data_IF_263268692040
#
_entry.id   IF_263268692040
#
_cell.length_a   1.000
_cell.length_b   1.000
_cell.length_c   1.000
_cell.angle_alpha   90.00
_cell.angle_beta   90.00
_cell.angle_gamma   90.00
#
_symmetry.space_group_name_H-M   'P 1'
#
loop_
_entity.id
_entity.type
_entity.pdbx_description
1 polymer ?
#
# COMPACT_ATOMS: atom_id res chain seq x y z
N UNK A 1 16.22 -8.28 3.09
CA UNK A 1 15.74 -6.70 3.20
C UNK A 1 15.01 -6.73 4.31
N UNK A 2 14.75 -5.19 4.74
CA UNK A 2 14.33 -5.07 6.63
C UNK A 2 12.73 -4.77 6.01
N UNK A 3 12.04 -5.10 6.78
CA UNK A 3 10.16 -4.69 6.30
C UNK A 3 10.00 -3.86 7.44
N UNK A 4 10.08 -3.82 8.60
CA UNK A 4 10.09 -2.91 9.51
C UNK A 4 11.36 -3.22 10.50
N UNK A 5 11.79 -1.68 11.03
CA UNK A 5 11.98 -1.83 12.57
C UNK A 5 11.65 -1.35 13.69
N UNK A 6 11.38 -2.19 14.57
CA UNK A 6 10.91 -1.56 16.02
C UNK A 6 11.74 -1.49 17.34
N UNK A 7 11.83 -0.65 18.08
CA UNK A 7 12.85 -0.59 18.98
C UNK A 7 12.55 0.89 19.70
N UNK A 8 13.20 1.16 20.85
CA UNK A 8 13.77 2.38 21.58
C UNK A 8 13.89 3.47 20.34
N UNK A 9 13.53 4.39 20.74
CA UNK A 9 14.08 5.46 19.70
C UNK A 9 14.79 6.60 20.50
N UNK A 10 15.79 6.58 20.14
CA UNK A 10 17.48 7.06 21.00
C UNK A 10 17.17 8.07 20.46
N UNK A 11 17.06 8.83 19.27
CA UNK A 11 17.38 10.50 18.90
C UNK A 11 16.17 10.62 17.60
N UNK A 12 15.54 11.15 17.85
CA UNK A 12 14.81 12.12 16.41
C UNK A 12 15.10 13.00 16.04
N UNK A 13 15.30 13.61 14.75
CA UNK A 13 15.62 14.93 14.09
C UNK A 13 14.61 14.79 12.94
N UNK A 14 14.08 16.38 12.70
CA UNK A 14 12.95 16.65 11.20
C UNK A 14 13.63 15.20 10.14
N UNK A 15 14.59 15.20 10.01
CA UNK A 15 15.42 14.18 9.10
C UNK A 15 15.84 12.34 9.25
N UNK A 16 16.28 12.40 10.09
CA UNK A 16 16.23 10.96 10.38
C UNK A 16 15.97 10.48 11.89
N UNK A 17 15.69 9.24 12.22
CA UNK A 17 15.51 8.70 13.46
C UNK A 17 16.86 7.95 13.91
N UNK A 18 16.96 7.73 15.03
CA UNK A 18 18.04 6.58 15.92
C UNK A 18 17.04 5.08 16.34
N UNK A 19 16.83 4.31 16.05
CA UNK A 19 16.04 3.05 16.80
C UNK A 19 17.37 2.25 17.22
N UNK A 20 17.41 1.81 18.42
CA UNK A 20 17.88 0.87 19.38
C UNK A 20 16.88 -0.43 19.01
N UNK A 21 17.94 -1.67 18.65
CA UNK A 21 16.97 -2.80 18.68
C UNK A 21 18.09 -4.01 19.37
N UNK A 22 17.79 -3.61 20.67
CA UNK A 22 18.51 -4.72 21.54
C UNK A 22 19.92 -4.69 21.56
N UNK A 23 20.68 -3.04 21.13
CA UNK A 23 21.70 -2.66 21.74
C UNK A 23 22.63 -2.30 20.18
N UNK A 24 21.85 -2.71 18.81
CA UNK A 24 22.09 -2.03 17.83
C UNK A 24 20.81 -0.66 17.41
N UNK A 25 21.79 0.28 17.23
CA UNK A 25 21.35 1.64 16.55
C UNK A 25 21.39 1.69 15.23
N UNK A 26 19.78 2.00 14.68
CA UNK A 26 19.96 2.00 12.84
C UNK A 26 19.88 3.84 13.00
N UNK A 27 20.18 3.86 11.84
CA UNK A 27 20.22 5.48 11.77
C UNK A 27 19.25 5.24 10.67
N UNK A 28 18.09 5.66 10.59
CA UNK A 28 16.89 6.03 9.67
C UNK A 28 16.60 7.35 9.06
N UNK A 29 16.52 7.66 7.60
CA UNK A 29 16.14 8.67 7.22
C UNK A 29 14.68 8.83 7.23
N UNK A 30 13.92 10.08 7.18
CA UNK A 30 12.44 9.85 7.58
C UNK A 30 12.27 11.11 6.69
N UNK A 31 10.36 11.26 6.41
CA UNK A 31 9.76 12.43 6.25
C UNK A 31 9.65 13.46 7.50
N UNK A 32 9.37 14.50 7.17
CA UNK A 32 9.02 15.38 7.98
C UNK A 32 6.90 14.93 8.93
N UNK A 33 6.29 13.98 8.11
CA UNK A 33 5.15 13.94 8.52
C UNK A 33 5.64 12.02 9.47
N UNK A 34 6.20 11.78 9.08
CA UNK A 34 6.92 10.20 9.58
C UNK A 34 7.96 11.60 11.24
N UNK A 35 8.46 12.08 11.10
CA UNK A 35 8.95 12.59 12.24
C UNK A 35 7.80 13.19 13.12
N UNK A 36 6.77 13.75 12.71
CA UNK A 36 5.45 14.50 13.47
C UNK A 36 4.65 13.87 13.95
N UNK A 37 4.24 12.28 13.57
CA UNK A 37 3.45 10.95 13.95
C UNK A 37 4.64 10.47 15.37
N UNK A 38 6.15 10.49 15.35
CA UNK A 38 6.79 9.65 15.95
C UNK A 38 7.59 10.79 17.08
N UNK A 39 7.41 12.12 17.40
CA UNK A 39 8.23 13.11 18.00
C UNK A 39 7.82 12.80 19.32
N UNK A 40 7.18 12.82 20.18
CA UNK A 40 6.57 12.35 21.25
C UNK A 40 6.69 11.01 21.80
N UNK A 41 6.80 10.03 21.29
CA UNK A 41 7.09 8.36 21.59
C UNK A 41 8.55 8.36 21.76
N UNK A 42 8.25 7.28 22.57
CA UNK A 42 9.94 6.71 23.24
C UNK A 42 10.27 5.17 22.53
N UNK A 43 9.37 4.79 21.97
CA UNK A 43 9.41 3.31 21.01
C UNK A 43 8.46 4.16 20.05
N UNK A 44 9.41 2.97 18.93
CA UNK A 44 8.56 3.22 17.45
C UNK A 44 8.81 2.38 16.78
N UNK A 45 7.57 2.06 15.61
CA UNK A 45 8.17 1.03 14.75
C UNK A 45 8.10 1.60 13.34
N UNK A 46 9.00 1.54 12.57
CA UNK A 46 9.49 2.42 11.28
C UNK A 46 9.18 1.16 9.91
N UNK A 47 8.15 1.35 8.92
CA UNK A 47 8.28 0.21 7.59
C UNK A 47 9.59 0.85 6.96
N UNK A 48 10.36 -0.07 6.72
CA UNK A 48 11.66 0.41 5.86
C UNK A 48 11.42 0.05 4.51
N UNK A 49 12.23 0.95 3.73
CA UNK A 49 12.79 0.90 2.38
C UNK A 49 14.42 1.18 2.44
N UNK A 50 15.10 -0.11 1.70
CA UNK A 50 16.26 -0.30 2.05
C UNK A 50 16.76 -0.01 0.83
N UNK A 51 17.50 0.92 0.50
CA UNK A 51 18.39 1.89 -0.60
C UNK A 51 19.86 1.50 -0.77
N UNK A 52 19.96 0.15 -1.27
CA UNK A 52 21.35 -0.12 -1.81
C UNK A 52 22.46 0.32 -2.93
N UNK A 53 23.70 0.74 -2.79
CA UNK A 53 24.32 1.41 -4.10
C UNK A 53 25.43 0.49 -3.83
N UNK A 54 26.49 0.73 -4.94
CA UNK A 54 27.63 0.25 -4.70
C UNK A 54 28.50 0.85 -3.59
N UNK A 55 27.97 1.91 -3.31
CA UNK A 55 28.76 2.89 -2.33
C UNK A 55 28.10 3.25 -1.41
N UNK A 56 26.89 3.29 -0.81
CA UNK A 56 25.95 3.87 -0.08
C UNK A 56 24.97 2.52 0.37
N UNK A 57 24.60 2.66 1.55
CA UNK A 57 23.79 2.13 1.84
C UNK A 57 22.80 2.78 3.17
N UNK A 58 21.73 3.56 2.71
CA UNK A 58 20.64 4.11 2.89
C UNK A 58 18.96 3.15 3.67
N UNK A 59 18.57 3.85 4.93
CA UNK A 59 17.54 3.04 5.35
C UNK A 59 16.39 4.16 5.36
N UNK A 60 15.41 4.43 4.45
CA UNK A 60 14.54 5.34 4.40
C UNK A 60 13.17 4.40 5.57
N UNK A 61 12.33 5.18 6.19
CA UNK A 61 11.52 4.64 7.31
C UNK A 61 10.44 5.86 7.38
N UNK A 62 9.02 5.16 7.31
CA UNK A 62 7.99 5.29 7.23
C UNK A 62 7.10 4.95 8.10
N UNK A 63 6.34 5.90 8.62
CA UNK A 63 5.24 5.82 10.08
C UNK A 63 4.13 4.83 9.50
N UNK A 64 4.16 4.59 8.30
CA UNK A 64 2.90 3.62 7.49
C UNK A 64 3.47 2.86 6.46
N UNK A 65 2.62 1.98 6.42
CA UNK A 65 2.94 1.06 5.04
C UNK A 65 2.30 2.01 3.81
N UNK A 66 1.43 2.51 3.52
CA UNK A 66 0.87 3.32 2.78
C UNK A 66 1.66 4.46 2.27
N UNK A 67 2.72 4.99 3.44
CA UNK A 67 3.74 6.00 3.03
C UNK A 67 4.76 5.15 2.43
N UNK A 68 5.42 4.39 3.01
CA UNK A 68 6.32 3.42 2.21
C UNK A 68 5.96 3.21 0.74
N UNK A 69 4.99 2.36 0.52
CA UNK A 69 4.01 2.32 -0.45
C UNK A 69 4.39 3.65 -1.64
N UNK A 70 3.59 5.01 -1.04
CA UNK A 70 3.60 5.62 -2.09
C UNK A 70 5.07 6.35 -2.50
N UNK A 71 6.09 5.65 -1.49
CA UNK A 71 7.67 6.32 -1.50
C UNK A 71 7.92 5.49 -3.24
N UNK A 72 7.91 3.75 -2.79
CA UNK A 72 7.97 2.87 -3.81
C UNK A 72 7.38 3.82 -5.53
N UNK A 73 6.29 4.52 -5.41
CA UNK A 73 5.78 4.71 -6.14
C UNK A 73 6.26 5.76 -6.79
N UNK A 74 6.75 7.06 -5.94
CA UNK A 74 7.35 7.98 -6.41
C UNK A 74 8.66 7.33 -7.37
N UNK A 75 9.66 7.08 -6.38
CA UNK A 75 10.99 6.32 -6.86
C UNK A 75 10.79 5.47 -8.09
N UNK A 76 9.48 4.98 -8.47
CA UNK A 76 9.22 4.17 -9.69
C UNK A 76 9.76 4.84 -11.11
N UNK A 77 9.01 6.68 -10.62
CA UNK A 77 9.33 7.26 -11.69
C UNK A 77 10.50 8.01 -12.32
N UNK A 78 10.85 8.01 -13.72
CA UNK A 78 12.12 8.54 -14.48
C UNK A 78 12.64 9.93 -13.59
N UNK A 79 13.16 10.02 -13.00
CA UNK A 79 13.34 11.69 -12.43
C UNK A 79 13.45 11.72 -11.10
N UNK A 80 12.62 10.61 -10.47
CA UNK A 80 12.11 11.02 -9.35
C UNK A 80 13.27 10.12 -8.35
N UNK A 81 14.16 10.69 -8.01
CA UNK A 81 15.16 9.75 -6.95
C UNK A 81 14.31 10.03 -5.13
N UNK A 82 15.35 8.96 -4.85
CA UNK A 82 15.14 8.84 -3.52
C UNK A 82 15.13 10.13 -2.42
N UNK A 83 15.92 10.85 -2.30
CA UNK A 83 15.71 12.40 -1.60
C UNK A 83 14.72 13.35 -2.64
N UNK A 84 14.12 13.11 -3.72
CA UNK A 84 13.01 14.01 -4.31
C UNK A 84 11.97 13.15 -3.94
N UNK A 85 11.88 11.87 -3.63
CA UNK A 85 10.15 11.43 -3.10
C UNK A 85 10.22 11.14 -1.46
N UNK A 86 11.68 11.44 -0.28
CA UNK A 86 11.32 11.82 0.66
C UNK A 86 11.00 13.34 0.40
N UNK A 87 11.69 14.20 -0.03
CA UNK A 87 11.67 15.73 0.14
C UNK A 87 9.80 15.73 0.01
N UNK A 88 9.02 15.10 -1.27
CA UNK A 88 7.40 15.53 -1.65
C UNK A 88 6.85 14.95 -0.73
N UNK A 89 7.16 13.64 0.16
CA UNK A 89 6.42 13.45 1.31
C UNK A 89 6.66 14.07 2.67
N UNK A 90 7.80 14.76 2.30
CA UNK A 90 8.01 15.79 3.74
C UNK A 90 7.31 17.39 3.35
N UNK A 91 6.84 17.96 2.28
CA UNK A 91 6.29 18.90 1.46
C UNK A 91 4.68 18.61 2.12
N UNK A 92 4.19 17.35 1.38
CA UNK A 92 2.62 17.41 1.04
C UNK A 92 2.59 15.77 1.52
N UNK A 93 1.17 15.63 2.51
CA UNK A 93 0.93 14.61 3.07
C UNK A 93 0.73 13.77 2.41
N UNK A 94 0.24 12.29 2.80
CA UNK A 94 0.56 11.32 1.52
C UNK A 94 -1.23 11.13 0.64
N UNK A 95 -2.29 12.50 1.35
CA UNK A 95 -3.63 12.52 1.09
C UNK A 95 -3.37 13.22 -0.06
N UNK A 96 -2.82 14.69 0.47
CA UNK A 96 -2.45 15.50 -0.56
C UNK A 96 -1.94 15.56 -1.92
N UNK A 97 -0.95 14.47 -1.13
CA UNK A 97 -0.10 14.33 -2.83
C UNK A 97 -1.04 13.24 -3.61
N UNK A 98 -1.46 11.69 -3.17
CA UNK A 98 -2.61 11.29 -3.80
C UNK A 98 -3.19 12.28 -4.60
N UNK A 99 -4.38 12.78 -3.59
CA UNK A 99 -5.30 13.96 -4.26
C UNK A 99 -4.40 14.99 -5.70
N UNK A 100 -3.30 15.55 -5.67
CA UNK A 100 -3.02 16.05 -6.78
C UNK A 100 -2.19 15.06 -7.98
N UNK A 101 -2.14 13.64 -7.59
CA UNK A 101 -1.68 13.10 -9.03
C UNK A 101 -3.27 12.77 -10.10
N UNK A 102 -4.13 12.68 -8.91
CA UNK A 102 -5.26 11.88 -9.46
C UNK A 102 -5.93 13.03 -10.06
N UNK A 103 -5.97 14.19 -9.53
CA UNK A 103 -6.78 15.34 -10.08
C UNK A 103 -5.96 16.23 -10.60
N UNK A 104 -4.56 15.65 -11.26
CA UNK A 104 -4.05 16.46 -11.94
C UNK A 104 -3.42 17.68 -11.96
N UNK A 105 -3.01 17.91 -10.43
CA UNK A 105 -2.73 19.43 -10.05
C UNK A 105 -1.19 19.39 -10.28
N UNK A 106 -0.29 19.69 -11.60
CA UNK A 106 0.97 19.77 -11.63
C UNK A 106 1.53 21.06 -10.52
N UNK A 107 0.56 22.29 -10.76
CA UNK A 107 1.26 23.31 -10.13
C UNK A 107 1.56 22.63 -8.20
N UNK A 108 0.84 22.14 -7.68
CA UNK A 108 1.06 21.72 -6.46
C UNK A 108 2.26 20.51 -6.47
N UNK A 109 2.24 19.67 -7.41
CA UNK A 109 3.55 18.64 -7.53
C UNK A 109 4.95 19.64 -7.47
N UNK A 110 4.55 20.64 -8.28
CA UNK A 110 5.76 21.18 -8.95
C UNK A 110 6.38 22.72 -7.75
N UNK A 111 5.35 22.48 -6.68
CA UNK A 111 5.79 23.71 -5.60
C UNK A 111 6.68 22.72 -4.63
N UNK A 112 7.00 21.54 -4.10
CA UNK A 112 7.97 20.61 -3.90
C UNK A 112 9.13 21.43 -4.57
N UNK A 113 10.46 21.38 -3.44
CA UNK A 113 11.73 21.89 -3.69
C UNK A 113 12.16 20.87 -4.44
N UNK A 114 12.94 20.94 -5.59
CA UNK A 114 13.49 20.15 -6.27
C UNK A 114 12.44 19.13 -7.48
N UNK A 115 11.41 19.52 -7.82
CA UNK A 115 10.42 18.65 -8.28
C UNK A 115 10.03 19.98 -9.79
N UNK A 116 10.72 19.84 -10.77
CA UNK A 116 10.60 20.55 -12.25
C UNK A 116 9.33 20.37 -12.69
N UNK A 117 8.83 21.47 -13.74
CA UNK A 117 7.61 20.90 -14.73
C UNK A 117 7.49 19.83 -15.16
N UNK A 118 8.55 19.41 -16.16
CA UNK A 118 8.61 17.79 -16.59
C UNK A 118 8.07 16.61 -15.68
N UNK A 119 9.24 16.67 -14.31
CA UNK A 119 9.32 15.86 -13.49
C UNK A 119 7.65 15.80 -12.77
N UNK A 120 7.29 16.85 -12.50
CA UNK A 120 5.70 17.00 -12.01
C UNK A 120 4.72 16.48 -12.82
N UNK A 121 5.09 16.37 -14.12
CA UNK A 121 4.00 16.20 -15.25
C UNK A 121 3.97 14.36 -15.24
N UNK A 122 5.48 14.31 -15.40
CA UNK A 122 5.39 12.69 -15.56
C UNK A 122 5.00 11.75 -14.39
N UNK A 123 5.66 12.42 -13.25
CA UNK A 123 4.37 11.87 -11.95
C UNK A 123 3.43 11.86 -11.97
N UNK A 124 2.72 13.09 -12.54
CA UNK A 124 0.97 12.43 -13.07
C UNK A 124 0.63 11.29 -13.91
N UNK A 125 1.43 11.67 -14.97
CA UNK A 125 1.21 10.46 -15.97
C UNK A 125 1.70 8.84 -15.65
N UNK A 126 2.56 8.75 -15.11
CA UNK A 126 2.91 7.45 -14.28
C UNK A 126 2.49 7.06 -13.22
N UNK A 127 1.73 7.57 -12.40
CA UNK A 127 1.37 7.13 -10.92
C UNK A 127 -0.06 7.42 -11.29
N UNK A 128 -0.65 7.96 -11.97
CA UNK A 128 -2.21 8.23 -11.85
C UNK A 128 -3.08 6.96 -11.88
N UNK A 129 -2.98 6.62 -12.90
CA UNK A 129 -3.83 4.75 -13.39
C UNK A 129 -3.14 4.38 -12.27
N UNK A 130 -1.75 3.86 -11.35
CA UNK A 130 -1.82 2.68 -10.55
C UNK A 130 -2.02 3.36 -8.98
N UNK A 131 -2.27 4.15 -8.60
CA UNK A 131 -2.94 5.38 -7.52
C UNK A 131 -4.27 4.54 -7.49
N UNK A 132 -5.27 4.81 -8.59
CA UNK A 132 -6.28 4.93 -8.60
C UNK A 132 -6.50 3.13 -8.64
N UNK A 133 -5.81 2.40 -8.92
CA UNK A 133 -5.93 0.97 -9.39
C UNK A 133 -5.52 0.09 -8.10
N UNK A 134 -4.62 0.92 -7.17
CA UNK A 134 -4.09 0.32 -6.54
C UNK A 134 -4.66 0.66 -4.83
N UNK A 135 -6.08 1.39 -4.61
CA UNK A 135 -6.69 1.16 -3.76
C UNK A 135 -6.17 1.64 -2.07
N UNK A 136 -4.79 2.20 -2.25
CA UNK A 136 -4.28 2.64 -1.24
C UNK A 136 -5.08 4.06 -0.56
N UNK A 137 -6.50 4.76 -1.33
CA UNK A 137 -6.94 5.49 -0.55
C UNK A 137 -8.10 4.77 0.26
N UNK A 138 -7.35 5.04 1.77
CA UNK A 138 -9.00 4.99 2.53
C UNK A 138 -10.12 6.22 1.91
N UNK A 139 -10.33 5.70 1.59
CA UNK A 139 -11.97 6.47 1.12
C UNK A 139 -12.72 7.04 2.06
N UNK A 140 -12.01 7.94 3.35
CA UNK A 140 -12.63 8.82 4.13
C UNK A 140 -13.55 9.72 3.49
N UNK A 141 -14.88 9.36 2.91
CA UNK A 141 -15.50 10.50 2.52
C UNK A 141 -16.05 10.31 1.44
N UNK A 142 -16.26 9.13 0.52
CA UNK A 142 -17.45 8.68 -0.19
C UNK A 142 -17.83 7.46 0.50
N UNK A 143 -19.11 7.99 1.20
CA UNK A 143 -19.93 6.41 1.63
C UNK A 143 -20.27 5.88 0.27
N UNK A 144 -19.35 4.92 -0.53
CA UNK A 144 -19.87 3.78 -0.98
C UNK A 144 -19.38 2.60 -0.23
N UNK A 145 -20.39 1.96 0.31
CA UNK A 145 -20.32 1.09 1.10
C UNK A 145 -19.64 -0.30 1.24
N UNK A 146 -19.37 -0.84 2.21
CA UNK A 146 -18.38 -1.80 2.84
C UNK A 146 -18.71 -3.21 1.50
N UNK A 147 -19.26 -2.83 0.54
CA UNK A 147 -19.89 -3.72 -0.62
C UNK A 147 -18.62 -3.53 -1.76
N UNK A 148 -18.25 -3.14 -2.05
CA UNK A 148 -16.56 -2.86 -2.85
C UNK A 148 -15.48 -3.03 -2.70
N UNK A 149 -14.72 -3.11 -1.06
CA UNK A 149 -13.91 -3.49 -0.93
C UNK A 149 -14.22 -5.08 -0.90
N UNK A 150 -14.88 -5.52 -0.39
CA UNK A 150 -15.33 -7.65 -0.35
C UNK A 150 -15.09 -7.72 -1.91
N UNK A 151 -15.61 -7.24 -2.58
CA UNK A 151 -15.94 -7.45 -4.66
C UNK A 151 -14.21 -7.20 -4.82
N UNK A 152 -13.44 -6.65 -4.64
CA UNK A 152 -11.89 -6.47 -5.15
C UNK A 152 -11.47 -7.55 -4.03
N UNK A 153 -11.67 -7.38 -3.04
CA UNK A 153 -10.93 -8.85 -2.21
C UNK A 153 -11.01 -10.18 -2.38
N UNK A 154 -12.41 -10.51 -3.16
CA UNK A 154 -12.89 -11.63 -3.82
C UNK A 154 -12.73 -11.55 -5.58
N UNK A 155 -12.37 -10.90 -6.12
CA UNK A 155 -11.56 -11.00 -7.45
C UNK A 155 -10.20 -11.10 -7.01
N UNK A 156 -9.91 -10.59 -6.24
CA UNK A 156 -8.31 -11.06 -6.43
C UNK A 156 -8.00 -12.55 -5.78
N UNK A 157 -8.86 -12.84 -5.23
CA UNK A 157 -8.74 -14.49 -4.59
C UNK A 157 -8.86 -14.97 -5.65
N UNK A 158 -10.10 -14.81 -6.31
CA UNK A 158 -10.61 -15.84 -7.73
C UNK A 158 -9.66 -15.89 -8.48
N UNK A 159 -8.79 -14.21 -8.60
CA UNK A 159 -7.62 -14.34 -9.51
C UNK A 159 -6.41 -15.50 -9.65
N UNK A 160 -6.38 -15.55 -8.28
CA UNK A 160 -4.90 -15.97 -7.38
C UNK A 160 -5.59 -17.96 -7.93
N UNK A 161 -7.03 -17.76 -8.05
CA UNK A 161 -7.33 -19.18 -8.14
C UNK A 161 -7.89 -19.66 -9.35
N UNK A 162 -7.17 -18.97 -10.53
CA UNK A 162 -7.05 -19.12 -11.92
C UNK A 162 -7.98 -18.64 -12.48
N UNK A 163 -9.13 -17.94 -12.33
CA UNK A 163 -10.53 -17.85 -12.81
C UNK A 163 -10.26 -16.62 -13.78
N UNK A 164 -10.65 -16.50 -15.13
CA UNK A 164 -10.78 -15.35 -15.65
C UNK A 164 -11.63 -13.86 -15.63
N UNK A 165 -11.28 -13.19 -15.69
CA UNK A 165 -11.86 -11.70 -15.36
C UNK A 165 -13.02 -11.60 -15.41
N UNK A 166 -13.43 -11.91 -16.79
CA UNK A 166 -15.01 -11.48 -17.26
C UNK A 166 -15.88 -12.83 -16.30
N UNK A 167 -15.35 -13.80 -15.90
CA UNK A 167 -16.18 -14.68 -15.20
C UNK A 167 -16.80 -14.37 -14.01
N UNK A 168 -15.21 -13.38 -13.25
CA UNK A 168 -15.51 -13.33 -12.06
C UNK A 168 -16.29 -12.15 -12.17
N UNK A 169 -16.47 -11.33 -13.13
CA UNK A 169 -17.15 -9.84 -12.92
C UNK A 169 -18.63 -10.51 -12.94
N UNK A 170 -19.34 -11.69 -13.72
CA UNK A 170 -20.36 -12.40 -14.16
C UNK A 170 -21.36 -12.83 -12.84
N UNK A 171 -20.04 -13.52 -12.16
CA UNK A 171 -20.66 -14.56 -10.69
C UNK A 171 -20.62 -13.14 -9.65
N UNK A 172 -19.50 -12.26 -9.57
CA UNK A 172 -20.44 -11.26 -8.28
C UNK A 172 -21.52 -10.45 -8.76
N UNK A 173 -21.98 -10.23 -9.53
CA UNK A 173 -22.86 -9.67 -10.25
C UNK A 173 -24.17 -10.52 -9.80
N UNK A 174 -23.83 -11.94 -10.13
CA UNK A 174 -24.90 -12.89 -10.11
C UNK A 174 -25.40 -13.00 -8.52
N UNK A 175 -24.31 -13.06 -7.69
CA UNK A 175 -24.44 -13.28 -6.64
C UNK A 175 -24.75 -12.11 -5.67
N UNK A 176 -24.32 -10.62 -5.87
CA UNK A 176 -25.02 -9.62 -5.54
C UNK A 176 -26.54 -9.16 -5.85
N UNK A 177 -27.08 -9.38 -6.64
CA UNK A 177 -28.29 -9.57 -7.32
C UNK A 177 -29.18 -11.14 -6.35
N UNK A 178 -28.65 -11.58 -5.97
CA UNK A 178 -29.24 -12.66 -4.98
C UNK A 178 -28.89 -12.76 -3.56
N UNK A 179 -27.89 -12.08 -2.76
CA UNK A 179 -27.44 -11.60 -1.65
C UNK A 179 -26.84 -10.45 -1.25
N UNK A 180 -27.28 -9.62 -1.05
CA UNK A 180 -26.68 -8.11 -1.44
C UNK A 180 -25.88 -7.94 -0.09
N UNK A 181 -25.79 -8.71 0.78
CA UNK A 181 -25.33 -8.64 1.90
C UNK A 181 -23.85 -10.21 2.02
N UNK A 182 -23.68 -10.49 0.58
CA UNK A 182 -23.23 -11.45 1.09
C UNK A 182 -21.31 -11.55 0.70
N UNK A 183 -20.98 -11.72 2.22
CA UNK A 183 -19.51 -11.71 2.93
C UNK A 183 -18.37 -12.39 1.64
N UNK A 184 -16.99 -11.70 1.67
CA UNK A 184 -16.15 -12.75 0.92
C UNK A 184 -16.02 -14.29 0.95
N UNK A 185 -15.95 -14.61 2.26
CA UNK A 185 -16.35 -16.28 2.07
C UNK A 185 -17.38 -16.92 1.48
N UNK A 186 -18.26 -16.31 1.64
CA UNK A 186 -19.86 -16.85 0.88
C UNK A 186 -19.34 -17.02 -0.58
N UNK A 187 -18.89 -15.81 -1.18
CA UNK A 187 -18.63 -15.38 -2.51
C UNK A 187 -17.85 -16.70 -3.36
N UNK A 188 -16.93 -16.70 -2.12
CA UNK A 188 -15.28 -17.73 -2.79
C UNK A 188 -16.17 -19.59 -2.92
N UNK A 189 -16.91 -19.42 -1.74
CA UNK A 189 -17.06 -20.96 -1.32
C UNK A 189 -18.21 -21.43 -2.13
N UNK A 190 -19.09 -20.12 -2.66
CA UNK A 190 -20.15 -20.59 -3.37
C UNK A 190 -19.93 -20.95 -4.89
N UNK A 191 -18.64 -20.28 -5.24
CA UNK A 191 -18.22 -20.64 -6.61
C UNK A 191 -16.96 -21.79 -6.95
N UNK A 192 -16.70 -22.23 -6.00
CA UNK A 192 -15.60 -23.17 -5.13
C UNK A 192 -16.73 -24.81 -5.86
N UNK A 193 -17.98 -25.01 -5.05
CA UNK A 193 -19.09 -25.43 -5.35
C UNK A 193 -19.49 -25.65 -6.31
N UNK A 194 -19.72 -24.88 -7.36
CA UNK A 194 -20.81 -24.71 -8.98
C UNK A 194 -19.71 -24.74 -9.80
N UNK A 195 -18.50 -24.59 -9.55
CA UNK A 195 -17.53 -25.08 -11.00
C UNK A 195 -16.22 -26.53 -10.33
N UNK A 196 -16.37 -27.36 -10.16
CA UNK A 196 -16.09 -28.39 -9.88
C UNK A 196 -16.86 -29.51 -9.64
N UNK A 197 -16.89 -30.24 -10.96
CA UNK A 197 -17.81 -31.62 -10.65
C UNK A 197 -17.46 -32.05 -9.94
N UNK A 198 -17.77 -32.42 -8.57
CA UNK A 198 -17.15 -32.96 -7.48
C UNK A 198 -17.16 -34.57 -8.06
N UNK A 199 -16.05 -35.10 -8.37
CA UNK A 199 -16.17 -36.83 -7.99
C UNK A 199 -16.02 -36.91 -6.60
N UNK A 200 -17.40 -36.91 -6.01
CA UNK A 200 -17.53 -37.47 -4.09
C UNK A 200 -16.59 -38.82 -4.39
N UNK A 201 -15.30 -38.42 -3.91
CA UNK A 201 -14.78 -38.94 -2.77
C UNK A 201 -13.20 -38.61 -2.51
N UNK A 202 -13.02 -38.23 -2.01
CA UNK A 202 -11.28 -37.88 -1.01
C UNK A 202 -10.72 -36.69 -1.13
N UNK A 203 -11.48 -35.37 -0.84
CA UNK A 203 -11.17 -34.05 -0.62
C UNK A 203 -11.88 -33.79 0.72
N UNK A 204 -13.01 -34.07 1.64
CA UNK A 204 -13.54 -33.65 2.50
C UNK A 204 -12.88 -33.62 3.58
N UNK A 205 -11.84 -35.00 4.17
CA UNK A 205 -10.92 -35.55 5.32
C UNK A 205 -10.22 -34.40 5.66
N UNK A 206 -9.37 -33.55 4.90
CA UNK A 206 -8.06 -32.09 5.52
C UNK A 206 -8.67 -31.31 5.66
N UNK A 207 -9.46 -30.98 5.53
CA UNK A 207 -10.43 -29.28 6.26
C UNK A 207 -10.51 -29.38 7.35
N UNK A 208 -10.80 -30.40 8.59
CA UNK A 208 -11.12 -30.37 9.45
C UNK A 208 -10.01 -30.00 10.72
N UNK A 209 -8.66 -30.08 10.24
CA UNK A 209 -7.73 -30.41 11.03
C UNK A 209 -7.22 -29.13 11.53
N UNK A 210 -7.22 -27.45 10.53
CA UNK A 210 -6.99 -26.59 10.69
C UNK A 210 -7.47 -25.61 10.84
N UNK A 211 -9.07 -25.84 11.91
CA UNK A 211 -9.70 -24.52 12.51
C UNK A 211 -9.69 -25.47 14.11
N UNK A 212 -9.04 -26.23 14.42
CA UNK A 212 -8.72 -26.46 16.32
C UNK A 212 -7.28 -25.66 16.68
#
# INVERSE_FOLDING_TARGET
MYEYIKGQIIEITPTNAVIDCGGLGFNILISLQTYDKLKSDSEGKLFIYHHLREDDEQLYGFATKDERELFKLLISVNGVGVGSARMMLSSLSDEELRNAIIGEDVHKIKSVKGIGLKTAQRIILDLKDKIVKGGGVDAGSINIGTDTKIIEEATFALLSLGFTKANITKIINDILKSSPQAGIEYIINKRITNSIPIRRNHILCNWKILIE
#
